data_IF_108203611194
#
_entry.id   IF_108203611194
#
_cell.length_a   1.000
_cell.length_b   1.000
_cell.length_c   1.000
_cell.angle_alpha   90.00
_cell.angle_beta   90.00
_cell.angle_gamma   90.00
#
_symmetry.space_group_name_H-M   'P 1'
#
loop_
_entity.id
_entity.type
_entity.pdbx_description
1 polymer ?
#
# COMPACT_ATOMS: atom_id res chain seq x y z
N UNK A 1 2.52 37.85 -39.55
CA UNK A 1 3.00 36.71 -39.65
C UNK A 1 3.97 36.90 -38.56
N UNK A 2 4.13 35.81 -37.16
CA UNK A 2 5.14 35.30 -36.96
C UNK A 2 4.50 34.30 -36.38
N UNK A 3 4.46 32.51 -36.46
CA UNK A 3 4.05 31.60 -35.76
C UNK A 3 5.26 31.50 -34.73
N UNK A 4 4.84 31.15 -33.94
CA UNK A 4 6.24 31.25 -33.03
C UNK A 4 6.00 29.62 -32.08
N UNK A 5 5.52 29.13 -32.84
CA UNK A 5 5.64 27.22 -32.25
C UNK A 5 6.17 26.63 -31.04
N UNK A 6 6.33 26.62 -30.06
CA UNK A 6 6.98 26.60 -28.94
C UNK A 6 6.51 25.56 -29.13
N UNK A 7 6.81 23.80 -29.38
CA UNK A 7 7.18 22.79 -28.88
C UNK A 7 7.00 22.25 -27.68
N UNK A 8 6.01 21.61 -26.77
CA UNK A 8 6.45 20.99 -25.37
C UNK A 8 6.65 20.09 -25.53
N UNK A 9 8.21 20.05 -24.58
CA UNK A 9 8.76 19.30 -24.10
C UNK A 9 9.25 19.15 -22.66
N UNK A 10 7.96 19.12 -21.68
CA UNK A 10 7.86 19.00 -20.52
C UNK A 10 7.77 17.72 -20.17
N UNK A 11 8.91 16.72 -20.22
CA UNK A 11 8.44 15.31 -19.42
C UNK A 11 8.99 15.62 -17.92
N UNK A 12 8.30 15.81 -17.18
CA UNK A 12 8.61 16.03 -15.51
C UNK A 12 7.79 14.75 -15.45
N UNK A 13 8.40 13.67 -15.61
CA UNK A 13 8.16 12.44 -14.79
C UNK A 13 8.47 12.44 -13.15
N UNK A 14 6.89 13.25 -12.79
CA UNK A 14 7.47 12.85 -11.00
C UNK A 14 6.33 11.30 -10.69
N UNK A 15 7.59 10.88 -11.14
CA UNK A 15 7.37 9.25 -10.28
C UNK A 15 7.35 9.57 -9.17
N UNK A 16 6.98 10.10 -7.98
CA UNK A 16 6.10 9.83 -6.32
C UNK A 16 5.30 8.95 -6.61
N UNK A 17 5.71 7.45 -7.29
CA UNK A 17 5.26 7.10 -6.47
C UNK A 17 6.48 5.81 -6.11
N UNK A 18 6.34 6.13 -4.95
CA UNK A 18 6.93 5.31 -3.70
C UNK A 18 6.54 3.70 -4.18
N UNK A 19 6.01 2.72 -4.96
CA UNK A 19 5.26 2.03 -5.27
C UNK A 19 6.21 0.47 -4.47
N UNK A 20 6.29 0.22 -3.44
CA UNK A 20 7.26 -0.99 -2.63
C UNK A 20 7.25 -1.95 -4.31
N UNK A 21 8.04 -1.09 -5.29
CA UNK A 21 7.96 -2.38 -6.31
C UNK A 21 9.22 -3.38 -5.89
N UNK A 22 9.21 -4.81 -5.35
CA UNK A 22 10.55 -5.57 -5.07
C UNK A 22 11.17 -5.48 -6.35
N UNK A 23 11.90 -4.92 -6.89
CA UNK A 23 12.43 -4.72 -8.01
C UNK A 23 14.23 -5.58 -7.83
N UNK A 24 14.02 -6.56 -6.81
CA UNK A 24 15.31 -7.17 -6.66
C UNK A 24 15.08 -8.92 -6.90
N UNK A 25 16.08 -9.42 -6.63
CA UNK A 25 15.42 -11.03 -6.82
C UNK A 25 15.08 -11.27 -5.03
N UNK A 26 14.16 -11.98 -5.13
CA UNK A 26 13.60 -12.68 -3.39
C UNK A 26 14.55 -12.43 -2.49
N UNK A 27 14.52 -11.89 -1.58
CA UNK A 27 15.86 -11.57 -1.04
C UNK A 27 16.11 -13.06 0.16
N UNK A 28 16.71 -13.94 -0.18
CA UNK A 28 17.22 -15.22 0.38
C UNK A 28 17.79 -14.84 1.98
N UNK A 29 17.51 -15.74 2.66
CA UNK A 29 17.08 -15.99 4.29
C UNK A 29 15.76 -15.93 4.60
N UNK A 30 16.20 -16.04 6.08
CA UNK A 30 14.77 -16.56 6.67
C UNK A 30 13.49 -15.49 6.41
N UNK A 31 12.01 -16.26 5.89
CA UNK A 31 10.67 -15.24 5.48
C UNK A 31 10.56 -14.42 6.45
N UNK A 32 10.52 -12.94 6.39
CA UNK A 32 10.00 -11.68 8.02
C UNK A 32 8.28 -12.44 8.06
N UNK A 33 7.80 -13.32 7.49
CA UNK A 33 6.40 -13.72 8.24
C UNK A 33 6.28 -15.02 8.77
N UNK A 34 7.59 -15.84 8.79
CA UNK A 34 7.59 -16.83 9.40
C UNK A 34 7.40 -17.07 11.34
N UNK A 35 7.83 -15.76 11.79
CA UNK A 35 7.09 -15.47 13.00
C UNK A 35 5.68 -15.56 13.84
N UNK A 36 4.98 -15.26 12.28
CA UNK A 36 3.18 -14.97 12.51
C UNK A 36 2.39 -16.40 12.17
N UNK A 37 3.43 -17.22 11.68
CA UNK A 37 2.87 -18.80 11.48
C UNK A 37 2.32 -20.08 12.79
N UNK A 38 1.58 -20.75 12.65
CA UNK A 38 1.59 -21.85 13.64
C UNK A 38 2.61 -22.20 14.01
N UNK A 39 3.37 -22.54 15.46
CA UNK A 39 4.86 -22.75 15.93
C UNK A 39 5.41 -23.83 14.81
N UNK A 40 4.25 -24.85 14.56
CA UNK A 40 5.04 -26.05 13.70
C UNK A 40 5.09 -25.69 12.50
N UNK A 41 4.58 -24.71 12.08
CA UNK A 41 4.92 -24.05 10.34
C UNK A 41 6.06 -23.14 10.59
N UNK A 42 6.45 -22.80 11.91
CA UNK A 42 7.35 -21.54 12.33
C UNK A 42 8.77 -22.88 12.04
N UNK A 43 8.92 -23.61 12.85
CA UNK A 43 9.71 -25.07 13.08
C UNK A 43 10.23 -25.17 11.56
N UNK A 44 9.09 -25.74 10.69
CA UNK A 44 9.84 -26.56 9.85
C UNK A 44 10.41 -24.82 8.75
N UNK A 45 9.81 -23.98 8.75
CA UNK A 45 10.55 -23.13 7.68
C UNK A 45 11.77 -22.83 8.68
N UNK A 46 11.97 -22.61 9.94
CA UNK A 46 13.68 -22.40 10.14
C UNK A 46 14.61 -23.16 10.29
N UNK A 47 13.97 -24.94 9.96
CA UNK A 47 15.20 -26.03 9.57
C UNK A 47 15.71 -25.77 8.27
N UNK A 48 14.68 -25.29 7.23
CA UNK A 48 14.87 -25.22 5.85
C UNK A 48 15.87 -24.34 5.55
N UNK A 49 15.54 -23.35 6.31
CA UNK A 49 16.98 -21.96 6.56
C UNK A 49 17.92 -22.22 7.04
N UNK A 50 17.84 -23.49 8.09
CA UNK A 50 18.87 -23.36 9.22
C UNK A 50 20.71 -23.52 8.46
N UNK A 51 20.76 -24.16 7.25
CA UNK A 51 21.89 -24.13 6.95
C UNK A 51 22.35 -23.06 5.19
N UNK A 52 21.52 -22.36 5.59
CA UNK A 52 21.51 -21.21 3.79
C UNK A 52 22.82 -20.54 4.58
N UNK A 53 23.31 -20.52 3.65
CA UNK A 53 24.71 -19.34 3.54
C UNK A 53 24.26 -18.37 2.14
N UNK A 54 24.99 -17.38 3.15
CA UNK A 54 24.40 -15.48 2.35
C UNK A 54 25.40 -15.79 1.00
N UNK A 55 24.80 -15.96 -0.26
CA UNK A 55 25.40 -15.34 -1.47
C UNK A 55 25.17 -16.75 -2.40
N UNK A 56 24.33 -18.01 -1.47
CA UNK A 56 24.33 -19.25 -2.68
C UNK A 56 22.79 -18.70 -2.87
N UNK A 57 22.35 -19.61 -3.93
CA UNK A 57 21.01 -19.67 -5.01
C UNK A 57 20.04 -20.31 -3.74
N UNK A 58 18.56 -19.70 -3.89
CA UNK A 58 17.60 -19.70 -2.69
C UNK A 58 16.45 -20.36 -3.53
N UNK A 59 16.25 -20.68 -3.82
CA UNK A 59 15.11 -21.27 -5.14
C UNK A 59 14.76 -22.48 -4.72
N UNK A 60 15.29 -23.77 -3.84
CA UNK A 60 15.06 -24.93 -2.94
C UNK A 60 14.25 -24.26 -1.91
N UNK A 61 15.31 -23.70 -0.55
CA UNK A 61 14.68 -23.56 0.17
C UNK A 61 13.26 -22.62 0.07
N UNK A 62 13.20 -21.16 -1.13
CA UNK A 62 12.07 -20.53 -1.47
C UNK A 62 11.22 -21.70 -1.64
N UNK A 63 10.76 -22.97 -2.69
CA UNK A 63 10.49 -23.48 -3.01
C UNK A 63 9.77 -24.49 -1.70
N UNK A 64 10.30 -25.15 -0.81
CA UNK A 64 10.12 -25.44 0.32
C UNK A 64 9.47 -25.19 0.90
N UNK A 65 9.61 -23.64 1.57
CA UNK A 65 8.92 -23.10 2.24
C UNK A 65 7.53 -22.65 1.87
N UNK A 66 7.28 -22.48 0.37
CA UNK A 66 5.93 -22.79 -0.31
C UNK A 66 5.39 -24.07 -0.09
N UNK A 67 6.14 -24.78 -0.56
CA UNK A 67 5.40 -26.27 0.50
C UNK A 67 4.30 -26.16 1.20
N UNK A 68 5.49 -26.16 2.81
CA UNK A 68 5.21 -25.78 3.98
C UNK A 68 3.80 -24.68 3.81
N UNK A 69 3.54 -23.42 3.28
CA UNK A 69 2.81 -22.80 3.39
C UNK A 69 1.33 -23.13 2.44
N UNK A 70 1.57 -23.64 1.34
CA UNK A 70 0.76 -23.97 0.78
C UNK A 70 -0.02 -25.85 1.57
N UNK A 71 0.39 -26.60 2.73
CA UNK A 71 -0.03 -26.84 3.49
C UNK A 71 -1.26 -26.56 4.63
N UNK A 72 -0.95 -25.25 4.63
CA UNK A 72 -1.25 -24.63 5.60
C UNK A 72 -2.86 -23.91 5.09
N UNK A 73 -3.77 -23.96 5.94
CA UNK A 73 -5.08 -22.91 5.92
C UNK A 73 -5.18 -21.80 5.48
N UNK A 74 -5.90 -21.75 4.11
CA UNK A 74 -5.72 -20.40 3.72
C UNK A 74 -5.99 -19.27 4.11
N UNK A 75 -7.02 -19.02 5.04
CA UNK A 75 -6.95 -18.07 6.33
C UNK A 75 -5.94 -18.19 7.46
N UNK A 76 -5.07 -19.12 7.47
CA UNK A 76 -3.95 -19.08 8.46
C UNK A 76 -2.98 -18.01 7.47
N UNK A 77 -2.32 -18.82 6.14
CA UNK A 77 -1.67 -18.06 5.47
C UNK A 77 -1.73 -17.01 5.11
N UNK A 78 -2.94 -16.51 4.85
CA UNK A 78 -3.50 -14.93 4.82
C UNK A 78 -2.77 -14.27 5.39
N UNK A 79 -3.21 -14.94 7.01
CA UNK A 79 -3.23 -14.17 8.05
C UNK A 79 -1.36 -13.63 8.04
N UNK A 80 -1.01 -14.41 8.32
CA UNK A 80 0.54 -14.49 8.17
C UNK A 80 1.41 -13.76 7.57
N UNK A 81 0.89 -14.06 5.93
CA UNK A 81 1.85 -12.77 4.97
C UNK A 81 1.14 -11.58 4.59
N UNK A 82 0.35 -11.34 5.28
CA UNK A 82 -0.58 -9.81 5.34
C UNK A 82 0.40 -8.91 5.62
N UNK A 83 0.34 -7.78 4.62
CA UNK A 83 1.35 -6.35 5.13
C UNK A 83 1.37 -6.05 6.61
N UNK A 84 2.43 -5.87 7.01
CA UNK A 84 2.22 -5.25 8.38
C UNK A 84 1.60 -4.04 8.11
N UNK A 85 0.37 -3.63 8.84
CA UNK A 85 -0.21 -2.79 8.40
C UNK A 85 0.40 -1.79 9.34
N UNK A 86 0.05 -0.60 9.83
CA UNK A 86 0.03 0.29 10.73
C UNK A 86 0.61 -0.19 12.57
N UNK A 87 1.33 0.19 12.60
CA UNK A 87 1.76 -0.44 14.50
C UNK A 87 1.11 -0.13 15.24
N UNK A 88 -0.11 0.67 15.37
CA UNK A 88 -1.03 0.51 16.54
C UNK A 88 -1.96 -1.08 15.96
N UNK A 89 -2.15 -1.28 14.72
CA UNK A 89 -2.51 -2.53 14.51
C UNK A 89 -2.04 -4.02 14.92
N UNK A 90 -0.62 -3.83 15.61
CA UNK A 90 0.27 -5.21 15.91
C UNK A 90 -0.55 -6.01 17.11
N UNK A 91 -0.66 -7.23 16.65
CA UNK A 91 -1.56 -8.21 17.99
C UNK A 91 -2.81 -7.72 18.17
N UNK A 92 -3.71 -7.32 17.28
CA UNK A 92 -5.07 -6.79 17.44
C UNK A 92 -5.52 -8.18 16.80
N UNK A 93 -6.87 -8.46 17.40
CA UNK A 93 -7.53 -9.55 16.57
C UNK A 93 -8.33 -9.03 15.30
N UNK A 94 -8.77 -10.37 14.68
CA UNK A 94 -9.53 -10.08 13.33
C UNK A 94 -10.61 -9.37 13.29
N UNK A 95 -11.39 -9.19 14.25
CA UNK A 95 -12.50 -8.65 14.29
C UNK A 95 -12.27 -6.98 14.45
N UNK A 96 -10.98 -6.52 15.18
CA UNK A 96 -10.96 -5.04 15.48
C UNK A 96 -10.17 -4.42 13.85
N UNK A 97 -9.35 -5.39 13.80
CA UNK A 97 -8.76 -5.34 12.48
C UNK A 97 -9.85 -4.91 11.19
N UNK A 98 -10.68 -5.83 11.13
CA UNK A 98 -11.93 -5.74 10.12
C UNK A 98 -12.53 -4.58 10.14
N UNK A 99 -12.91 -3.96 11.47
CA UNK A 99 -13.35 -2.32 11.54
C UNK A 99 -12.79 -1.84 11.32
N UNK A 100 -11.30 -1.92 11.16
CA UNK A 100 -10.34 -0.91 11.19
C UNK A 100 -10.62 -0.63 9.27
N UNK A 101 -10.72 -2.17 8.60
CA UNK A 101 -10.11 -2.10 7.04
C UNK A 101 -11.26 -1.42 6.92
N UNK A 102 -12.46 -1.79 7.04
CA UNK A 102 -14.12 -1.50 6.98
C UNK A 102 -14.06 0.32 6.31
N UNK A 103 -13.49 0.85 8.04
CA UNK A 103 -13.44 2.38 7.69
C UNK A 103 -12.67 2.79 6.74
N UNK A 104 -11.75 2.10 6.91
CA UNK A 104 -10.69 2.28 5.85
C UNK A 104 -11.40 2.51 4.15
N UNK A 105 -11.87 1.33 4.03
CA UNK A 105 -12.30 1.00 2.49
C UNK A 105 -13.69 1.89 2.31
N UNK A 106 -14.36 2.49 3.25
CA UNK A 106 -15.53 3.42 3.71
C UNK A 106 -15.40 4.49 2.42
N UNK A 107 -15.45 4.00 0.94
CA UNK A 107 -15.40 5.46 0.55
C UNK A 107 -16.75 6.51 0.49
N UNK A 108 -17.76 6.38 1.52
CA UNK A 108 -19.23 7.21 1.99
C UNK A 108 -18.08 8.51 2.62
N UNK A 109 -17.01 8.00 3.30
CA UNK A 109 -16.58 8.96 4.33
C UNK A 109 -15.60 9.69 3.80
N UNK A 110 -15.56 11.03 3.64
CA UNK A 110 -14.60 11.95 3.08
C UNK A 110 -13.29 11.89 3.68
N UNK A 111 -12.09 12.23 2.94
CA UNK A 111 -10.83 11.43 3.23
C UNK A 111 -10.61 12.48 4.02
N UNK A 112 -10.98 14.04 4.28
CA UNK A 112 -10.55 14.87 5.48
C UNK A 112 -11.53 14.33 6.26
N UNK A 113 -12.65 13.95 6.99
CA UNK A 113 -13.44 13.32 7.67
C UNK A 113 -12.99 11.85 8.34
N UNK A 114 -12.21 11.00 7.45
CA UNK A 114 -11.83 9.43 8.27
C UNK A 114 -10.83 9.74 9.43
N UNK A 115 -9.59 10.87 8.95
CA UNK A 115 -8.87 10.76 10.56
C UNK A 115 -9.62 11.03 11.93
N UNK A 116 -10.85 11.51 11.94
CA UNK A 116 -11.77 11.83 12.88
C UNK A 116 -12.34 10.50 13.81
N UNK A 117 -12.85 9.76 12.55
CA UNK A 117 -13.42 8.83 12.39
C UNK A 117 -12.70 7.22 13.03
N UNK A 118 -11.36 7.39 12.92
CA UNK A 118 -10.09 6.66 12.87
C UNK A 118 -9.99 6.86 14.33
N UNK A 119 -9.44 7.95 14.94
CA UNK A 119 -9.43 8.55 16.34
C UNK A 119 -10.37 7.97 17.18
N UNK A 120 -12.05 8.08 16.63
CA UNK A 120 -13.05 7.48 17.83
C UNK A 120 -13.33 6.15 17.24
N UNK A 121 -13.00 5.58 16.21
CA UNK A 121 -12.65 3.84 16.71
C UNK A 121 -11.53 3.45 17.62
N UNK A 122 -10.80 4.08 17.31
CA UNK A 122 -9.64 3.75 18.03
C UNK A 122 -9.35 3.36 19.74
N UNK A 123 -9.71 5.13 19.96
CA UNK A 123 -10.23 5.06 21.75
C UNK A 123 -11.48 4.03 21.94
N UNK A 124 -11.96 3.70 21.06
CA UNK A 124 -13.36 2.75 21.48
C UNK A 124 -12.58 1.20 21.96
N UNK A 125 -11.63 0.99 20.72
CA UNK A 125 -11.23 -0.57 20.52
C UNK A 125 -9.95 -0.97 20.86
N UNK A 126 -9.07 0.10 20.88
CA UNK A 126 -7.47 -0.32 21.40
C UNK A 126 -7.01 -0.15 22.33
N UNK A 127 -5.93 -1.22 22.89
CA UNK A 127 -5.44 -1.08 24.27
C UNK A 127 -4.64 -0.28 24.58
N UNK A 128 -3.90 0.74 25.38
CA UNK A 128 -3.13 1.18 26.11
C UNK A 128 -1.91 1.44 25.01
N UNK A 129 -1.31 0.30 24.83
CA UNK A 129 0.23 0.48 24.24
C UNK A 129 0.08 1.17 22.87
N UNK A 130 -1.21 -0.09 21.89
CA UNK A 130 -2.03 0.27 20.41
C UNK A 130 -2.52 1.70 20.50
N UNK A 131 -2.71 2.24 21.53
CA UNK A 131 -3.50 3.83 21.68
C UNK A 131 -2.08 5.38 21.61
N UNK A 132 -1.50 4.57 22.04
CA UNK A 132 0.14 4.97 22.15
C UNK A 132 0.97 5.27 20.66
N UNK A 133 0.90 3.89 20.05
CA UNK A 133 1.34 4.25 18.72
C UNK A 133 -0.09 4.78 17.81
N UNK A 134 -0.98 4.04 17.97
CA UNK A 134 -1.87 5.42 16.79
C UNK A 134 -2.30 6.63 17.24
N UNK A 135 -1.99 7.49 18.45
CA UNK A 135 -1.11 8.66 19.08
C UNK A 135 -0.39 9.03 18.12
N UNK A 136 1.16 8.41 18.21
CA UNK A 136 2.27 8.77 17.04
C UNK A 136 1.78 8.99 15.70
N UNK A 137 1.21 7.71 15.16
CA UNK A 137 0.12 7.71 13.47
C UNK A 137 -0.55 8.74 13.71
N UNK A 138 -1.29 9.01 14.47
CA UNK A 138 -2.46 10.57 13.83
C UNK A 138 -1.39 11.96 13.91
N UNK A 139 -0.83 12.29 15.09
CA UNK A 139 -0.21 12.69 15.16
C UNK A 139 0.96 12.99 13.63
N UNK A 140 1.46 12.14 13.08
CA UNK A 140 2.32 11.78 12.09
C UNK A 140 1.41 12.21 11.16
N UNK A 141 -0.09 12.13 10.74
CA UNK A 141 -0.28 12.37 9.84
C UNK A 141 -0.99 13.90 9.37
N UNK A 142 -1.88 14.51 11.14
CA UNK A 142 -1.93 15.90 10.99
C UNK A 142 -0.50 16.46 11.02
N UNK A 143 1.02 16.17 11.35
CA UNK A 143 2.00 17.26 10.58
C UNK A 143 2.02 17.04 9.34
N UNK A 144 2.18 16.23 8.77
CA UNK A 144 2.01 15.69 7.08
C UNK A 144 0.74 16.27 6.42
N UNK A 145 -0.44 16.73 7.17
CA UNK A 145 -1.31 17.70 6.24
C UNK A 145 -1.19 18.98 6.73
N UNK A 146 -0.69 19.34 7.71
CA UNK A 146 -0.48 20.85 8.29
C UNK A 146 0.82 21.07 6.86
N UNK A 147 1.61 20.52 7.02
CA UNK A 147 3.29 20.74 6.14
C UNK A 147 2.81 21.04 4.78
N UNK A 148 1.54 19.90 4.00
CA UNK A 148 0.87 20.16 2.86
C UNK A 148 0.42 21.68 2.91
N UNK A 149 -0.55 21.67 3.34
CA UNK A 149 -1.01 23.04 3.48
C UNK A 149 -0.06 23.99 3.38
N UNK A 150 0.79 24.04 4.00
CA UNK A 150 2.12 25.18 4.02
C UNK A 150 2.49 25.35 2.60
N UNK A 151 2.77 23.86 1.96
CA UNK A 151 3.63 23.97 0.60
C UNK A 151 2.23 24.39 -0.65
N UNK A 152 1.21 24.42 -0.69
CA UNK A 152 -0.22 24.99 -1.15
C UNK A 152 -0.32 26.52 -0.86
N UNK A 153 0.30 27.03 0.46
CA UNK A 153 -0.09 28.44 -0.01
C UNK A 153 1.26 28.94 -0.24
N UNK A 154 2.26 28.55 -0.16
CA UNK A 154 3.85 28.96 -1.14
C UNK A 154 3.58 28.65 -2.64
N UNK A 155 2.37 28.11 -2.98
CA UNK A 155 2.19 28.13 -4.90
C UNK A 155 2.39 29.08 -5.25
N UNK A 156 2.59 29.15 -6.54
CA UNK A 156 1.94 31.03 -7.63
C UNK A 156 0.95 30.33 -7.65
N UNK A 157 0.44 31.46 -8.19
CA UNK A 157 -1.49 31.66 -8.51
C UNK A 157 -1.35 30.36 -9.67
N UNK A 158 -0.63 30.07 -10.69
CA UNK A 158 -0.27 29.35 -11.81
C UNK A 158 -0.69 28.14 -11.24
N UNK A 159 0.25 27.50 -10.72
CA UNK A 159 0.35 26.18 -10.27
C UNK A 159 -0.61 25.66 -8.89
N UNK A 160 -0.88 26.76 -8.22
CA UNK A 160 -2.45 26.86 -7.50
C UNK A 160 -3.19 26.16 -8.04
N UNK A 161 -3.57 26.72 -8.92
CA UNK A 161 -4.77 27.07 -10.54
C UNK A 161 -4.40 25.48 -10.71
N UNK A 162 -3.68 25.19 -11.20
CA UNK A 162 -3.25 23.99 -11.88
C UNK A 162 -3.86 22.52 -10.84
N UNK A 163 -3.00 23.07 -9.65
CA UNK A 163 -3.32 21.78 -8.49
C UNK A 163 -4.80 21.46 -8.14
N UNK A 164 -5.61 22.60 -8.34
CA UNK A 164 -7.01 22.49 -8.05
C UNK A 164 -7.87 21.91 -8.93
N UNK A 165 -7.61 21.90 -10.67
CA UNK A 165 -7.83 21.57 -11.44
C UNK A 165 -7.58 19.75 -11.26
N UNK A 166 -6.40 19.85 -11.13
CA UNK A 166 -5.83 18.13 -11.11
C UNK A 166 -6.77 18.09 -9.86
N UNK A 167 -6.88 18.75 -8.71
CA UNK A 167 -7.77 17.59 -7.33
C UNK A 167 -8.81 17.45 -8.10
N UNK A 168 -9.68 18.38 -8.64
CA UNK A 168 -11.26 17.85 -9.22
C UNK A 168 -11.33 16.70 -9.98
N UNK A 169 -10.18 16.97 -11.27
CA UNK A 169 -10.01 15.62 -11.82
C UNK A 169 -9.72 14.31 -10.78
N UNK A 170 -9.65 14.52 -10.17
CA UNK A 170 -9.04 13.09 -8.94
C UNK A 170 -10.53 12.89 -8.26
N UNK A 171 -11.10 13.91 -7.92
CA UNK A 171 -12.42 13.59 -7.51
C UNK A 171 -13.25 13.08 -8.61
N UNK A 172 -13.73 13.48 -9.20
CA UNK A 172 -14.38 13.04 -10.89
C UNK A 172 -14.16 11.80 -10.87
N UNK A 173 -12.83 11.27 -11.43
CA UNK A 173 -12.60 10.05 -11.36
C UNK A 173 -12.85 8.98 -10.38
N UNK A 174 -12.93 9.72 -9.23
CA UNK A 174 -13.06 8.75 -8.16
C UNK A 174 -14.55 8.84 -8.01
N UNK A 175 -15.34 9.69 -8.09
CA UNK A 175 -16.73 9.53 -8.37
C UNK A 175 -17.51 8.44 -9.10
N UNK A 176 -16.80 8.38 -10.28
CA UNK A 176 -16.99 7.56 -11.59
C UNK A 176 -16.75 6.22 -11.44
N UNK A 177 -15.94 5.93 -10.66
CA UNK A 177 -14.63 4.91 -10.16
C UNK A 177 -16.17 3.99 -9.10
N UNK A 178 -16.47 4.67 -8.42
CA UNK A 178 -17.25 4.69 -7.01
C UNK A 178 -18.75 3.94 -7.68
N UNK A 179 -18.95 4.95 -8.57
CA UNK A 179 -20.13 4.87 -9.33
C UNK A 179 -20.69 3.11 -9.76
N UNK A 180 -19.92 3.07 -10.33
CA UNK A 180 -19.59 2.00 -11.27
C UNK A 180 -19.45 0.18 -10.68
N UNK A 181 -20.59 -0.03 -10.99
CA UNK A 181 -20.16 -2.14 -10.59
C UNK A 181 -18.74 -2.74 -10.58
N UNK A 182 -19.47 -3.71 -9.23
CA UNK A 182 -17.74 -4.34 -9.32
C UNK A 182 -17.09 -4.82 -9.84
N UNK A 183 -18.21 -5.38 -11.25
CA UNK A 183 -17.78 -5.91 -12.64
C UNK A 183 -16.99 -5.09 -13.04
N UNK A 184 -17.62 -3.61 -13.51
CA UNK A 184 -16.98 -2.85 -14.21
C UNK A 184 -15.69 -2.95 -13.33
N UNK A 185 -15.55 -2.24 -12.22
CA UNK A 185 -14.37 -1.81 -11.99
C UNK A 185 -13.46 -2.93 -11.56
N UNK A 186 -13.58 -4.20 -11.86
CA UNK A 186 -12.57 -5.53 -12.07
C UNK A 186 -12.25 -5.32 -13.75
N UNK A 187 -13.60 -5.20 -14.44
CA UNK A 187 -12.99 -5.11 -15.95
C UNK A 187 -11.49 -3.95 -16.31
N UNK A 188 -12.31 -2.73 -16.14
CA UNK A 188 -11.17 -1.61 -15.99
C UNK A 188 -9.78 -1.73 -15.09
N UNK A 189 -10.13 -2.46 -13.76
CA UNK A 189 -8.55 -2.95 -13.52
C UNK A 189 -7.77 -3.94 -14.18
N UNK A 190 -8.22 -4.49 -15.05
CA UNK A 190 -7.81 -5.48 -15.64
C UNK A 190 -6.93 -4.68 -16.68
N UNK A 191 -7.36 -3.79 -17.56
CA UNK A 191 -7.39 -2.95 -18.49
C UNK A 191 -6.11 -2.23 -18.29
N UNK A 192 -6.13 -1.19 -17.22
CA UNK A 192 -5.06 -0.31 -16.67
C UNK A 192 -4.15 -1.33 -15.77
N UNK A 193 -4.62 -2.13 -15.33
CA UNK A 193 -2.90 -2.95 -14.93
C UNK A 193 -2.16 -4.08 -15.67
N UNK A 194 -2.98 -4.34 -17.19
CA UNK A 194 -2.60 -5.02 -17.89
C UNK A 194 -1.75 -3.69 -18.77
N UNK A 195 -2.00 -2.49 -19.18
CA UNK A 195 -1.18 -1.86 -20.25
C UNK A 195 -0.09 -1.37 -19.20
N UNK A 196 -0.41 -1.09 -17.72
CA UNK A 196 1.07 -0.54 -17.09
C UNK A 196 2.15 -1.74 -16.85
N UNK A 197 1.93 -3.05 -17.04
CA UNK A 197 2.56 -4.36 -16.98
C UNK A 197 3.13 -4.02 -18.52
N UNK A 198 2.56 -4.41 -19.51
CA UNK A 198 3.34 -4.16 -20.97
C UNK A 198 4.43 -2.94 -21.18
N UNK A 199 3.67 -1.52 -20.87
CA UNK A 199 4.59 -0.87 -20.43
C UNK A 199 5.75 -0.86 -19.80
N UNK A 200 5.71 -1.79 -18.55
CA UNK A 200 6.85 -2.00 -18.27
C UNK A 200 7.88 -3.26 -18.86
N UNK A 201 7.24 -3.98 -19.19
CA UNK A 201 8.54 -4.91 -20.12
C UNK A 201 8.58 -4.70 -21.11
N UNK A 202 7.87 -3.58 -22.13
CA UNK A 202 8.51 -2.96 -23.26
C UNK A 202 10.09 -1.92 -22.60
N UNK A 203 10.06 -0.98 -21.80
CA UNK A 203 10.94 -0.73 -20.66
C UNK A 203 12.48 -1.19 -20.57
N UNK A 204 11.43 -2.76 -20.42
CA UNK A 204 12.99 -3.72 -20.19
C UNK A 204 13.70 -4.31 -21.46
N UNK A 205 13.41 -4.00 -22.48
CA UNK A 205 13.59 -4.42 -23.70
C UNK A 205 14.55 -3.42 -24.26
N UNK A 206 14.92 -1.77 -23.86
CA UNK A 206 15.21 -1.47 -24.26
C UNK A 206 16.58 -0.77 -23.13
#
# INVERSE_FOLDING_TARGET
MIKLTVLLLFIAYAAAGGGHRRRGPSRCGLPTFTSRLPEEAQEKIKKIWENYEDGQGCDKEHQETKDVLDELPADVRNRAMRPKGPSFLKGVSDEVRAQFDALWKDHSISRDDKPEKFKELAEKVLNAEQLKEFNKFHAALQRRREEFQKKLKQLSPEARAAHEKLAKLREERHKIFMEASDSVKEELNKLYHDDRRKHMERRKRQ
#
